data_IF_191930425013
#
_entry.id   IF_191930425013
#
_cell.length_a   1.000
_cell.length_b   1.000
_cell.length_c   1.000
_cell.angle_alpha   90.00
_cell.angle_beta   90.00
_cell.angle_gamma   90.00
#
_symmetry.space_group_name_H-M   'P 1'
#
loop_
_entity.id
_entity.type
_entity.pdbx_description
1 polymer ?
#
# COMPACT_ATOMS: atom_id res chain seq x y z
N UNK A 1 -3.27 -15.41 8.03
CA UNK A 1 -3.18 -14.70 6.73
C UNK A 1 -4.49 -13.89 6.89
N UNK A 2 -4.73 -12.38 6.43
CA UNK A 2 -5.63 -11.60 6.88
C UNK A 2 -5.64 -11.02 4.94
N UNK A 3 -6.94 -11.71 5.29
CA UNK A 3 -7.36 -11.16 3.58
C UNK A 3 -7.33 -9.45 2.96
N UNK A 4 -6.95 -9.35 2.10
CA UNK A 4 -7.54 -7.76 1.80
C UNK A 4 -8.89 -7.51 2.06
N UNK A 5 -9.33 -8.08 2.47
CA UNK A 5 -11.20 -7.85 3.48
C UNK A 5 -10.46 -7.21 5.10
N UNK A 6 -9.86 -7.85 5.35
CA UNK A 6 -9.53 -7.58 6.64
C UNK A 6 -8.78 -6.06 7.12
N UNK A 7 -8.25 -5.50 5.82
CA UNK A 7 -6.83 -4.68 5.51
C UNK A 7 -7.62 -3.11 5.76
N UNK A 8 -6.73 -2.31 6.74
CA UNK A 8 -7.10 -1.16 6.80
C UNK A 8 -6.03 -0.16 5.62
N UNK A 9 -6.32 1.14 5.84
CA UNK A 9 -6.04 1.95 4.93
C UNK A 9 -4.50 2.64 5.49
N UNK A 10 -4.66 3.03 7.14
CA UNK A 10 -3.37 2.96 7.66
C UNK A 10 -2.77 1.12 8.21
N UNK A 11 -3.15 0.36 8.21
CA UNK A 11 -2.02 -0.95 8.14
C UNK A 11 -1.56 -1.15 6.71
N UNK A 12 -2.35 -0.76 5.77
CA UNK A 12 -1.59 -1.02 4.09
C UNK A 12 -0.27 -0.59 4.44
N UNK A 13 -0.94 1.30 4.18
CA UNK A 13 0.53 2.40 4.82
C UNK A 13 1.52 1.95 5.16
N UNK A 14 1.20 1.12 6.82
CA UNK A 14 2.44 0.91 7.65
C UNK A 14 3.04 -0.28 7.01
N UNK A 15 2.59 -1.33 6.18
CA UNK A 15 3.17 -2.50 5.63
C UNK A 15 4.33 -1.93 4.42
N UNK A 16 3.79 -1.08 3.80
CA UNK A 16 4.17 -0.73 2.49
C UNK A 16 5.95 -0.02 2.73
N UNK A 17 5.93 0.20 4.23
CA UNK A 17 7.25 0.63 4.45
C UNK A 17 8.07 -0.33 4.48
N UNK A 18 8.13 -1.70 4.39
CA UNK A 18 8.98 -2.49 4.07
C UNK A 18 9.43 -2.77 2.69
N UNK A 19 9.05 -1.66 1.67
CA UNK A 19 9.25 -1.75 0.29
C UNK A 19 9.78 -0.31 0.17
N UNK A 20 10.28 0.48 0.95
CA UNK A 20 10.70 1.57 1.36
C UNK A 20 10.05 2.52 0.95
N UNK A 21 8.74 2.87 1.28
CA UNK A 21 7.49 3.39 1.23
C UNK A 21 7.61 4.37 2.44
N UNK A 22 7.75 6.04 2.06
CA UNK A 22 7.60 6.73 3.26
C UNK A 22 6.55 8.09 3.46
N UNK A 23 5.86 8.74 4.50
CA UNK A 23 4.89 9.43 4.18
C UNK A 23 4.95 10.83 3.73
N UNK A 24 4.74 11.46 2.55
CA UNK A 24 5.54 12.15 2.33
C UNK A 24 4.52 13.69 2.03
N UNK A 25 3.52 13.13 1.99
CA UNK A 25 2.57 14.19 2.30
C UNK A 25 0.87 13.69 3.08
N UNK A 26 0.19 14.28 3.76
CA UNK A 26 -1.45 14.34 4.15
C UNK A 26 -1.96 15.40 3.86
N UNK A 27 -3.35 14.89 3.09
CA UNK A 27 -4.20 15.74 2.49
C UNK A 27 -5.85 15.12 3.24
N UNK A 28 -6.50 15.82 4.24
CA UNK A 28 -7.62 15.01 4.91
C UNK A 28 -7.32 13.69 5.11
N UNK A 29 -8.09 12.85 4.87
CA UNK A 29 -7.65 12.06 5.11
C UNK A 29 -7.15 11.05 4.40
N UNK A 30 -6.13 11.00 3.55
CA UNK A 30 -5.68 10.86 2.84
C UNK A 30 -3.80 11.34 2.66
N UNK A 31 -2.79 9.90 2.53
CA UNK A 31 -2.05 10.02 2.74
C UNK A 31 -1.19 9.50 1.21
N UNK A 32 -0.28 10.54 0.77
CA UNK A 32 0.54 10.17 -0.08
C UNK A 32 2.03 9.36 0.70
N UNK A 33 2.36 8.44 0.17
CA UNK A 33 3.62 7.45 0.23
C UNK A 33 4.59 7.63 -1.04
N UNK A 34 5.51 7.58 -1.01
CA UNK A 34 6.73 7.59 -1.89
C UNK A 34 7.70 6.21 -1.04
N UNK A 35 8.48 5.84 -2.39
CA UNK A 35 9.45 4.98 -2.57
C UNK A 35 10.56 5.36 -3.58
N UNK A 36 11.78 5.35 -3.58
CA UNK A 36 12.54 5.48 -4.37
C UNK A 36 13.18 4.12 -5.07
N UNK A 37 12.63 2.93 -4.15
CA UNK A 37 13.10 1.59 -4.25
C UNK A 37 12.64 1.28 -5.73
N UNK A 38 13.45 0.73 -6.61
CA UNK A 38 13.00 0.46 -8.04
C UNK A 38 12.50 1.27 -8.85
N UNK A 39 13.07 2.97 -8.49
CA UNK A 39 12.49 4.02 -9.15
C UNK A 39 11.54 4.83 -8.24
N UNK A 40 11.16 6.47 -8.65
CA UNK A 40 10.47 6.85 -7.73
C UNK A 40 9.05 6.15 -8.22
N UNK A 41 8.46 5.84 -7.21
CA UNK A 41 6.94 5.56 -7.32
C UNK A 41 6.20 6.23 -5.71
N UNK A 42 4.93 7.18 -6.56
CA UNK A 42 3.97 7.51 -5.65
C UNK A 42 2.44 6.86 -5.36
N UNK A 43 2.29 6.77 -4.41
CA UNK A 43 0.69 6.02 -3.75
C UNK A 43 -0.44 6.90 -2.70
N UNK A 44 -1.57 6.55 -3.12
CA UNK A 44 -2.36 7.34 -2.39
C UNK A 44 -3.64 6.24 -1.20
N UNK A 45 -3.18 6.39 -0.36
CA UNK A 45 -3.56 5.65 0.46
C UNK A 45 -4.56 5.81 1.54
N UNK A 46 -5.42 5.23 1.59
CA UNK A 46 -6.61 5.79 2.82
C UNK A 46 -6.28 5.84 4.23
N UNK A 47 -6.46 7.18 4.86
CA UNK A 47 -5.47 7.31 6.35
C UNK A 47 -7.12 7.11 7.54
N UNK A 48 -8.21 6.15 6.91
CA UNK A 48 -9.23 5.62 7.98
C UNK A 48 -10.75 4.56 7.86
N UNK A 49 -10.84 4.29 8.50
CA UNK A 49 -11.69 3.00 8.19
C UNK A 49 -13.32 3.55 8.70
N UNK A 50 -13.95 2.61 7.57
CA UNK A 50 -13.82 1.77 6.24
C UNK A 50 -13.37 2.07 5.20
N UNK A 51 -12.25 1.58 4.50
CA UNK A 51 -12.10 1.94 3.47
C UNK A 51 -12.85 0.76 2.19
N UNK A 52 -13.53 1.57 0.90
CA UNK A 52 -13.98 0.23 0.45
C UNK A 52 -12.92 -0.70 -0.22
N UNK A 53 -13.12 -1.60 0.04
CA UNK A 53 -12.47 -3.00 -0.58
C UNK A 53 -11.80 -3.00 -1.99
N UNK A 54 -12.87 -1.98 -3.12
CA UNK A 54 -12.30 -1.69 -4.76
C UNK A 54 -10.63 -0.84 -4.61
N UNK A 55 -10.67 0.42 -3.29
CA UNK A 55 -9.91 0.85 -3.51
C UNK A 55 -8.28 -0.06 -2.85
N UNK A 56 -8.96 -0.93 -1.58
CA UNK A 56 -7.43 -1.31 -1.13
C UNK A 56 -7.25 -2.76 -1.75
N UNK A 57 -7.64 -3.25 -2.94
CA UNK A 57 -7.12 -4.31 -3.90
C UNK A 57 -6.61 -3.66 -4.86
N UNK A 58 -6.48 -2.10 -5.16
CA UNK A 58 -6.08 -1.38 -6.46
C UNK A 58 -4.64 -1.22 -6.00
N UNK A 59 -4.93 -0.63 -4.59
CA UNK A 59 -3.03 0.10 -4.02
C UNK A 59 -2.32 -1.28 -4.16
N UNK A 60 -2.41 -2.92 -4.04
CA UNK A 60 -1.61 -3.05 -3.99
C UNK A 60 -1.14 -4.23 -5.29
N UNK A 61 -2.20 -4.07 -6.40
CA UNK A 61 -2.19 -4.09 -7.63
C UNK A 61 -0.93 -3.39 -8.49
N UNK A 62 -1.11 -1.69 -8.16
CA UNK A 62 -0.03 -0.61 -8.29
C UNK A 62 0.94 -0.97 -7.76
N UNK A 63 1.45 -0.93 -6.59
CA UNK A 63 2.39 -1.39 -5.76
C UNK A 63 3.42 -2.99 -5.98
N UNK A 64 2.78 -3.52 -6.89
CA UNK A 64 3.36 -5.25 -6.98
C UNK A 64 3.88 -5.14 -9.07
N UNK A 65 2.87 -4.18 -9.45
CA UNK A 65 3.16 -3.50 -10.88
C UNK A 65 4.66 -2.67 -11.33
N UNK A 66 4.57 -1.71 -10.12
CA UNK A 66 6.11 -1.27 -9.85
C UNK A 66 7.21 -2.16 -9.12
N UNK A 67 7.01 -2.64 -8.67
CA UNK A 67 8.06 -3.59 -7.58
C UNK A 67 8.27 -4.99 -8.70
N UNK A 68 7.58 -5.43 -9.88
CA UNK A 68 7.75 -6.32 -10.82
C UNK A 68 7.69 -7.66 -9.99
N UNK A 69 6.73 -7.52 -8.62
CA UNK A 69 6.07 -8.53 -8.34
C UNK A 69 5.13 -9.51 -8.60
N UNK A 70 4.52 -10.75 -8.30
CA UNK A 70 3.16 -11.33 -8.75
C UNK A 70 2.58 -10.28 -6.78
N UNK A 71 1.15 -10.42 -7.30
CA UNK A 71 0.41 -10.43 -5.86
C UNK A 71 0.53 -11.52 -4.84
N UNK A 72 1.03 -12.26 -4.49
CA UNK A 72 1.49 -13.67 -3.64
C UNK A 72 2.79 -13.06 -3.39
N UNK A 73 3.76 -12.47 -4.06
CA UNK A 73 4.99 -12.30 -3.29
C UNK A 73 4.99 -11.13 -3.10
N UNK A 74 3.86 -10.02 -3.38
CA UNK A 74 3.78 -8.94 -2.34
C UNK A 74 3.03 -9.27 -1.03
N UNK A 75 2.27 -10.23 -1.02
CA UNK A 75 1.38 -10.27 -0.02
C UNK A 75 2.34 -10.81 1.15
N UNK A 76 3.51 -11.75 0.47
CA UNK A 76 4.45 -12.30 1.81
C UNK A 76 5.80 -10.81 2.11
N UNK A 77 6.05 -10.49 0.94
CA UNK A 77 7.07 -9.73 1.07
C UNK A 77 6.41 -8.48 2.05
N UNK A 78 5.07 -8.00 2.38
CA UNK A 78 4.86 -7.13 3.27
C UNK A 78 3.75 -7.39 4.92
N UNK A 79 3.91 -9.33 4.89
CA UNK A 79 3.36 -9.97 5.84
C UNK A 79 2.23 -9.49 6.05
N UNK A 80 0.82 -9.94 5.41
CA UNK A 80 0.03 -9.53 4.90
C UNK A 80 -0.87 -11.05 4.98
#
# INVERSE_FOLDING_TARGET
MKTPRDLSGPELAKALRKLGYTVTRQNGSHLRVTTQQGGEHHEMVPNHSPVELGTLKSIPRSVAHHHRMGMAELMEALDL
#
